data_IF_846036750240
#
_entry.id   IF_846036750240
#
_cell.length_a   1.000
_cell.length_b   1.000
_cell.length_c   1.000
_cell.angle_alpha   90.00
_cell.angle_beta   90.00
_cell.angle_gamma   90.00
#
_symmetry.space_group_name_H-M   'P 1'
#
loop_
_entity.id
_entity.type
_entity.pdbx_description
1 polymer ?
#
# COMPACT_ATOMS: atom_id res chain seq x y z
N UNK A 1 -17.56 0.98 -11.00
CA UNK A 1 -17.92 1.76 -9.90
C UNK A 1 -16.64 2.05 -9.11
N UNK A 2 -15.92 3.24 -8.94
CA UNK A 2 -14.73 3.52 -8.32
C UNK A 2 -15.46 3.09 -6.39
N UNK A 3 -14.45 2.59 -6.00
CA UNK A 3 -14.89 2.07 -4.51
C UNK A 3 -14.36 3.37 -3.38
N UNK A 4 -15.98 3.87 -3.07
CA UNK A 4 -15.51 4.97 -2.41
C UNK A 4 -14.31 4.45 -0.80
N UNK A 5 -13.45 5.86 -0.82
CA UNK A 5 -12.69 6.22 0.22
C UNK A 5 -12.94 6.65 1.52
N UNK A 6 -13.19 6.00 2.49
CA UNK A 6 -13.26 6.62 3.98
C UNK A 6 -12.40 7.39 4.92
N UNK A 7 -12.59 7.55 6.26
CA UNK A 7 -11.57 8.04 6.84
C UNK A 7 -10.97 7.30 7.35
N UNK A 8 -11.02 5.91 7.41
CA UNK A 8 -10.18 5.05 8.40
C UNK A 8 -9.62 4.27 7.18
N UNK A 9 -9.52 4.13 5.82
CA UNK A 9 -9.04 4.38 4.62
C UNK A 9 -7.43 4.70 4.44
N UNK A 10 -8.04 6.29 5.01
CA UNK A 10 -6.81 7.64 5.18
C UNK A 10 -5.87 7.29 6.35
N UNK A 11 -6.26 7.11 7.14
CA UNK A 11 -5.24 6.55 8.85
C UNK A 11 -5.06 6.00 8.66
N UNK A 12 -5.57 4.71 7.98
CA UNK A 12 -4.86 3.20 7.67
C UNK A 12 -4.32 3.38 6.79
N UNK A 13 -3.97 3.65 5.28
CA UNK A 13 -2.67 4.48 4.33
C UNK A 13 -1.58 4.94 5.20
N UNK A 14 -1.89 6.08 6.15
CA UNK A 14 -0.84 6.78 6.80
C UNK A 14 -0.23 5.69 7.72
N UNK A 15 -0.82 4.81 8.84
CA UNK A 15 0.11 4.01 9.04
C UNK A 15 0.74 2.93 8.64
N UNK A 16 0.65 2.24 7.57
CA UNK A 16 1.07 1.68 6.82
C UNK A 16 2.41 2.27 6.07
N UNK A 17 2.48 3.96 5.58
CA UNK A 17 3.88 4.19 5.17
C UNK A 17 4.34 5.00 6.45
N UNK A 18 3.82 5.12 7.55
CA UNK A 18 4.67 5.61 9.01
C UNK A 18 5.20 4.62 9.61
N UNK A 19 5.05 3.19 9.28
CA UNK A 19 5.42 2.05 9.97
C UNK A 19 7.24 1.72 8.95
N UNK A 20 6.47 2.10 7.33
CA UNK A 20 8.28 2.00 6.79
C UNK A 20 9.10 2.70 6.69
N UNK A 21 9.10 4.26 7.66
CA UNK A 21 9.52 5.57 7.47
C UNK A 21 9.58 6.16 5.73
N UNK A 22 8.45 5.91 5.63
CA UNK A 22 8.18 6.56 4.07
C UNK A 22 8.75 6.39 2.70
N UNK A 23 9.34 4.73 3.12
CA UNK A 23 10.06 3.61 2.10
C UNK A 23 9.09 3.00 1.59
N UNK A 24 9.39 2.66 0.58
CA UNK A 24 9.01 1.49 -0.33
C UNK A 24 9.66 0.30 0.24
N UNK A 25 8.19 -0.64 0.50
CA UNK A 25 8.70 -2.31 1.29
C UNK A 25 9.37 -3.20 0.40
N UNK A 26 8.99 -2.59 -1.24
CA UNK A 26 9.65 -3.91 -2.64
C UNK A 26 11.00 -3.15 -2.32
N UNK A 27 11.27 -1.84 -2.79
CA UNK A 27 12.85 -1.39 -3.97
C UNK A 27 13.09 -0.05 -2.90
N UNK A 28 12.84 -0.45 -1.47
CA UNK A 28 13.67 0.77 -0.73
C UNK A 28 13.91 2.33 -0.54
N UNK A 29 13.53 2.87 -1.63
CA UNK A 29 13.70 3.98 -2.20
C UNK A 29 13.01 5.48 -1.12
N UNK A 30 13.31 5.78 -0.61
CA UNK A 30 12.55 7.14 0.18
C UNK A 30 11.77 8.03 -0.41
N UNK A 31 10.74 8.69 0.19
CA UNK A 31 9.67 9.13 -0.41
C UNK A 31 9.58 10.73 0.65
N UNK A 32 10.70 10.65 1.75
CA UNK A 32 10.10 11.42 2.90
C UNK A 32 10.04 13.25 2.38
N UNK A 33 10.24 13.58 0.94
CA UNK A 33 10.12 14.77 0.18
C UNK A 33 8.87 14.48 -0.83
N UNK A 34 8.57 13.29 -1.04
CA UNK A 34 7.57 12.90 -2.32
C UNK A 34 6.60 11.74 -1.23
N UNK A 35 6.15 12.11 -0.48
CA UNK A 35 5.15 11.39 0.50
C UNK A 35 4.04 11.33 -0.35
N UNK A 36 3.44 11.41 -1.42
CA UNK A 36 1.93 11.64 -2.46
C UNK A 36 2.82 10.65 -3.47
N UNK A 37 3.76 10.05 -3.55
CA UNK A 37 4.26 9.44 -4.66
C UNK A 37 4.12 7.59 -4.06
N UNK A 38 4.28 7.47 -2.50
CA UNK A 38 4.52 6.61 -1.67
C UNK A 38 2.80 6.19 -1.44
N UNK A 39 2.12 4.81 -2.08
CA UNK A 39 0.86 4.01 -1.87
C UNK A 39 0.43 3.10 -1.14
N UNK A 40 -0.77 3.06 -0.23
CA UNK A 40 -0.88 1.75 0.33
C UNK A 40 -1.66 0.73 -0.86
N UNK A 41 -0.75 -0.05 -1.04
CA UNK A 41 -0.81 -1.26 -2.28
C UNK A 41 -1.46 -2.34 -1.40
N UNK A 42 -2.69 -3.43 -1.40
CA UNK A 42 -3.32 -3.92 -0.80
C UNK A 42 -2.77 -5.26 -1.77
N UNK A 43 -2.48 -6.24 -1.32
CA UNK A 43 -2.27 -8.07 -1.61
C UNK A 43 -3.76 -8.40 -1.73
N UNK A 44 -4.58 -8.60 -0.94
CA UNK A 44 -5.74 -8.32 -1.28
C UNK A 44 -7.06 -7.36 -1.64
N UNK A 45 -7.68 -6.99 -2.56
CA UNK A 45 -8.26 -5.88 -3.03
C UNK A 45 -8.77 -5.61 -1.32
N UNK A 46 -8.72 -4.23 -1.23
CA UNK A 46 -9.75 -3.22 -0.42
C UNK A 46 -11.17 -3.86 -0.24
N UNK A 47 -11.49 -4.48 -1.35
CA UNK A 47 -13.28 -4.34 -1.37
C UNK A 47 -13.30 -5.48 -0.11
N UNK A 48 -12.35 -6.69 -0.01
CA UNK A 48 -12.68 -7.52 1.15
C UNK A 48 -12.55 -6.97 2.86
N UNK A 49 -13.50 -6.63 2.87
CA UNK A 49 -13.67 -6.32 4.31
C UNK A 49 -12.76 -6.95 5.47
N UNK A 50 -13.14 -8.27 5.58
CA UNK A 50 -12.48 -8.76 6.15
C UNK A 50 -10.75 -8.99 6.39
N UNK A 51 -10.32 -8.56 5.22
CA UNK A 51 -8.26 -7.94 5.55
C UNK A 51 -8.05 -6.51 4.76
N UNK A 52 -9.30 -5.81 4.58
CA UNK A 52 -8.98 -4.41 4.41
C UNK A 52 -7.83 -3.27 5.08
N UNK A 53 -8.02 -3.95 6.60
CA UNK A 53 -6.83 -3.02 7.59
C UNK A 53 -6.25 -4.13 8.14
N UNK A 54 -5.94 -5.44 7.70
CA UNK A 54 -5.21 -6.31 7.81
C UNK A 54 -3.51 -5.35 7.86
N UNK A 55 -2.50 -5.92 8.63
CA UNK A 55 -1.88 -5.27 8.69
C UNK A 55 -0.57 -6.07 7.95
N UNK A 56 -0.78 -7.21 7.24
CA UNK A 56 -0.02 -7.95 6.59
C UNK A 56 -0.59 -8.00 5.20
N UNK A 57 -1.57 -7.62 5.18
CA UNK A 57 -2.55 -7.12 3.79
C UNK A 57 -1.95 -5.83 2.70
N UNK A 58 -1.05 -5.35 3.86
CA UNK A 58 -0.91 -3.57 2.91
C UNK A 58 0.25 -3.69 3.53
N UNK A 59 0.71 -2.77 2.12
CA UNK A 59 2.66 -2.10 2.07
C UNK A 59 2.45 -0.98 1.26
N UNK A 60 3.45 -0.30 1.77
CA UNK A 60 3.65 1.13 1.47
C UNK A 60 4.69 0.64 -0.04
N UNK A 61 3.91 0.80 -1.51
CA UNK A 61 4.69 1.01 -2.39
C UNK A 61 4.42 2.24 -2.76
N UNK A 62 6.16 2.08 -4.01
CA UNK A 62 5.87 3.70 -4.74
C UNK A 62 4.67 3.07 -6.12
N UNK A 63 4.84 4.12 -7.02
CA UNK A 63 3.72 3.86 -7.94
C UNK A 63 4.51 2.78 -9.17
N UNK A 64 5.16 2.60 -9.30
CA UNK A 64 5.69 1.75 -10.10
C UNK A 64 5.71 -0.02 -9.74
N UNK A 65 6.09 -0.36 -8.00
CA UNK A 65 6.07 -1.20 -7.54
C UNK A 65 5.01 -1.75 -7.10
N UNK A 66 3.88 -0.75 -6.72
CA UNK A 66 2.60 -0.86 -6.49
C UNK A 66 1.77 -1.31 -8.32
N UNK A 67 1.95 -0.78 -9.01
CA UNK A 67 2.01 -1.48 -10.29
C UNK A 67 2.04 -2.74 -10.73
N UNK A 68 3.58 -3.16 -10.74
CA UNK A 68 4.21 -4.39 -10.40
C UNK A 68 3.36 -5.41 -10.01
N UNK A 69 3.30 -5.42 -9.06
CA UNK A 69 2.50 -6.37 -7.33
C UNK A 69 1.11 -6.55 -7.81
N UNK A 70 0.25 -5.36 -8.34
CA UNK A 70 -1.17 -5.56 -8.94
C UNK A 70 -0.99 -6.70 -10.00
N UNK A 71 -0.26 -6.59 -11.15
CA UNK A 71 -0.22 -7.50 -12.27
C UNK A 71 0.18 -9.04 -11.72
N UNK A 72 0.77 -8.69 -10.75
CA UNK A 72 1.67 -10.20 -10.31
C UNK A 72 1.75 -10.09 -8.80
N UNK A 73 0.69 -10.45 -8.10
CA UNK A 73 0.67 -10.73 -7.17
C UNK A 73 1.63 -11.63 -6.16
N UNK A 74 2.27 -12.48 -6.82
CA UNK A 74 3.29 -13.90 -6.32
C UNK A 74 4.33 -12.83 -6.00
N UNK A 75 4.66 -12.16 -6.86
CA UNK A 75 5.86 -11.25 -5.86
C UNK A 75 5.62 -10.58 -4.73
N UNK A 76 4.18 -10.39 -4.07
CA UNK A 76 4.30 -10.04 -3.00
C UNK A 76 5.05 -10.46 -1.64
N UNK A 77 5.04 -11.67 -2.11
CA UNK A 77 5.83 -13.42 -1.24
C UNK A 77 7.49 -13.60 -2.20
N UNK A 78 7.80 -12.76 -2.34
CA UNK A 78 9.40 -12.87 -2.95
C UNK A 78 10.14 -12.11 -1.65
#
# INVERSE_FOLDING_TARGET
MALKRDKFDDVFSQLVRERTDWQCDYCGRSFHHERQKLHCSHFKSRRHKATRYHPYNAFAHCVGCHRKLEEDPYEFTA
#
